data_IF_657179192507
#
_entry.id   IF_657179192507
#
_cell.length_a   1.000
_cell.length_b   1.000
_cell.length_c   1.000
_cell.angle_alpha   90.00
_cell.angle_beta   90.00
_cell.angle_gamma   90.00
#
_symmetry.space_group_name_H-M   'P 1'
#
loop_
_entity.id
_entity.type
_entity.pdbx_description
1 polymer ?
#
# COMPACT_ATOMS: atom_id res chain seq x y z
N UNK A 1 31.98 -7.45 47.44
CA UNK A 1 31.88 -6.76 46.33
C UNK A 1 32.34 -7.67 45.01
N UNK A 2 31.38 -7.83 44.59
CA UNK A 2 30.64 -8.91 42.96
C UNK A 2 30.35 -7.61 41.96
N UNK A 3 31.26 -7.44 41.03
CA UNK A 3 30.82 -6.10 40.12
C UNK A 3 29.46 -7.01 39.13
N UNK A 4 28.36 -6.62 38.73
CA UNK A 4 27.40 -7.07 37.73
C UNK A 4 28.21 -6.28 36.30
N UNK A 5 28.09 -7.53 35.43
CA UNK A 5 28.22 -6.95 33.86
C UNK A 5 27.53 -6.46 32.82
N UNK A 6 27.34 -5.29 32.87
CA UNK A 6 26.33 -4.75 32.19
C UNK A 6 26.65 -4.84 30.49
N UNK A 7 25.29 -5.73 30.00
CA UNK A 7 24.70 -6.35 29.04
C UNK A 7 24.58 -4.61 27.76
N UNK A 8 24.96 -4.76 27.31
CA UNK A 8 25.19 -4.01 25.95
C UNK A 8 23.77 -4.43 25.14
N UNK A 9 22.72 -3.36 24.99
CA UNK A 9 21.44 -4.14 24.26
C UNK A 9 21.74 -4.28 23.22
N UNK A 10 21.93 -5.21 21.85
CA UNK A 10 22.10 -5.54 20.63
C UNK A 10 20.83 -4.52 20.41
N UNK A 11 21.01 -3.21 19.89
CA UNK A 11 19.93 -2.85 18.78
C UNK A 11 19.88 -3.05 17.71
N UNK A 12 19.01 -4.01 17.57
CA UNK A 12 18.21 -4.59 16.17
C UNK A 12 17.58 -3.27 15.28
N UNK A 13 18.62 -3.17 14.45
CA UNK A 13 17.91 -1.98 13.32
C UNK A 13 16.88 -2.96 12.17
N UNK A 14 15.28 -2.90 12.91
CA UNK A 14 14.45 -2.29 11.89
C UNK A 14 14.71 -1.77 11.07
N UNK A 15 15.30 -2.18 10.10
CA UNK A 15 15.12 -1.64 8.68
C UNK A 15 13.45 -0.98 8.30
N UNK A 16 13.49 0.29 8.36
CA UNK A 16 12.67 1.02 7.85
C UNK A 16 12.64 0.84 6.22
N UNK A 17 12.75 0.62 5.03
CA UNK A 17 13.37 1.02 3.85
C UNK A 17 13.76 2.04 3.60
N UNK A 18 15.11 2.34 3.73
CA UNK A 18 15.41 3.85 3.42
C UNK A 18 15.43 3.12 1.88
N UNK A 19 14.52 4.54 1.19
CA UNK A 19 15.09 4.81 -0.42
C UNK A 19 16.40 5.31 -0.72
N UNK A 20 17.22 4.35 -0.48
CA UNK A 20 18.54 4.79 -0.93
C UNK A 20 18.67 4.43 -2.60
N UNK A 21 19.23 5.59 -2.95
CA UNK A 21 19.20 6.05 -4.65
C UNK A 21 19.48 5.14 -5.45
N UNK A 22 20.02 3.76 -4.67
CA UNK A 22 20.80 2.69 -5.63
C UNK A 22 19.57 2.36 -6.94
N UNK A 23 20.08 2.46 -8.08
CA UNK A 23 19.42 2.02 -9.34
C UNK A 23 18.87 0.50 -9.52
N UNK A 24 17.12 1.06 -9.07
CA UNK A 24 16.96 -0.35 -9.14
C UNK A 24 16.39 -1.08 -10.77
N UNK A 25 17.06 -2.42 -10.61
CA UNK A 25 17.30 -2.87 -12.07
C UNK A 25 15.66 -3.00 -12.86
N UNK A 26 14.78 -2.90 -11.67
CA UNK A 26 13.34 -2.80 -12.58
C UNK A 26 13.15 -1.95 -13.53
N UNK A 27 11.93 -1.86 -14.19
CA UNK A 27 11.52 -0.96 -15.57
C UNK A 27 10.11 -0.84 -15.21
N UNK A 28 9.39 -0.17 -15.89
CA UNK A 28 7.81 -0.42 -15.83
C UNK A 28 7.88 -1.07 -16.80
N UNK A 29 8.38 -0.71 -18.21
CA UNK A 29 8.65 -1.45 -19.47
C UNK A 29 7.06 -1.61 -20.15
N UNK A 30 6.33 -2.30 -20.42
CA UNK A 30 5.06 -2.24 -20.85
C UNK A 30 3.87 -2.22 -20.12
N UNK A 31 4.21 -2.21 -18.47
CA UNK A 31 3.53 -2.05 -17.04
C UNK A 31 3.26 -0.48 -17.13
N UNK A 32 1.75 -0.45 -17.08
CA UNK A 32 0.90 0.58 -17.18
C UNK A 32 0.05 0.92 -16.05
N UNK A 33 -0.59 -0.73 -14.96
CA UNK A 33 -1.51 -0.62 -14.31
C UNK A 33 -1.80 0.38 -13.33
N UNK A 34 -1.23 1.95 -12.68
CA UNK A 34 -1.26 2.71 -12.49
C UNK A 34 -1.77 3.68 -12.95
N UNK A 35 -1.71 3.92 -14.60
CA UNK A 35 -2.87 4.82 -15.21
C UNK A 35 -4.18 4.54 -15.38
N UNK A 36 -4.26 3.02 -14.66
CA UNK A 36 -5.88 2.67 -14.55
C UNK A 36 -6.16 2.47 -12.89
N UNK A 37 -5.57 2.59 -11.86
CA UNK A 37 -5.77 2.33 -10.58
C UNK A 37 -5.81 3.94 -9.95
N UNK A 38 -4.76 4.23 -10.42
CA UNK A 38 -4.65 5.98 -9.44
C UNK A 38 -5.83 7.02 -10.42
N UNK A 39 -5.63 7.63 -9.54
CA UNK A 39 -6.43 9.23 -9.92
C UNK A 39 -5.18 10.11 -10.53
N UNK A 40 -5.45 10.76 -11.55
CA UNK A 40 -4.46 11.85 -12.16
C UNK A 40 -5.75 13.20 -11.73
N UNK A 41 -4.97 13.84 -11.08
CA UNK A 41 -6.21 15.30 -10.77
C UNK A 41 -5.78 16.29 -11.64
N UNK A 42 -4.49 16.50 -12.32
CA UNK A 42 -3.95 17.58 -13.36
C UNK A 42 -5.02 16.96 -14.65
N UNK A 43 -5.23 15.79 -14.85
CA UNK A 43 -6.12 15.07 -16.03
C UNK A 43 -7.48 15.04 -15.64
N UNK A 44 -8.49 15.63 -14.38
CA UNK A 44 -9.85 15.45 -14.23
C UNK A 44 -9.80 13.76 -14.16
N UNK A 45 -8.63 12.63 -14.09
CA UNK A 45 -9.03 11.00 -14.40
C UNK A 45 -9.06 10.78 -13.28
N UNK A 46 -10.53 10.36 -12.97
CA UNK A 46 -10.53 9.45 -11.54
C UNK A 46 -9.92 8.13 -11.60
N UNK A 47 -9.89 7.59 -10.36
CA UNK A 47 -9.60 6.48 -10.09
C UNK A 47 -9.99 5.50 -11.00
N UNK A 48 -9.76 4.22 -11.20
CA UNK A 48 -10.16 2.69 -11.93
C UNK A 48 -10.60 3.17 -13.19
N UNK A 49 -10.21 4.09 -13.59
CA UNK A 49 -10.13 4.21 -15.45
C UNK A 49 -9.03 4.39 -15.76
N UNK A 50 -9.04 3.93 -16.91
CA UNK A 50 -7.79 4.33 -18.03
C UNK A 50 -7.30 5.30 -18.15
N UNK A 51 -6.32 6.32 -18.31
CA UNK A 51 -5.97 7.41 -18.65
C UNK A 51 -5.89 7.59 -19.73
N UNK A 52 -6.40 8.38 -20.67
CA UNK A 52 -6.79 8.85 -22.39
C UNK A 52 -5.53 8.71 -22.83
N UNK A 53 -4.17 9.23 -22.00
CA UNK A 53 -3.19 9.14 -22.64
C UNK A 53 -2.22 7.79 -22.88
N UNK A 54 -2.76 6.53 -22.20
CA UNK A 54 -2.26 5.03 -22.09
C UNK A 54 -2.72 4.38 -23.02
N UNK A 55 -1.55 3.54 -23.39
CA UNK A 55 -1.94 2.29 -24.55
C UNK A 55 -1.80 0.99 -23.79
N UNK A 56 -2.75 0.66 -23.09
CA UNK A 56 -2.62 -0.79 -22.70
C UNK A 56 -1.28 -1.54 -23.46
N UNK A 57 -0.51 -2.21 -22.99
CA UNK A 57 0.08 -3.15 -23.34
C UNK A 57 1.59 -2.16 -23.70
N UNK A 58 1.44 -0.86 -23.93
CA UNK A 58 2.10 -0.08 -24.87
C UNK A 58 2.87 1.10 -24.00
N UNK A 59 2.24 1.62 -22.89
CA UNK A 59 2.51 2.38 -21.62
C UNK A 59 1.79 3.50 -21.98
N UNK A 60 2.48 4.57 -21.08
CA UNK A 60 2.18 6.50 -21.45
C UNK A 60 2.48 6.88 -22.99
N UNK A 61 1.48 7.42 -24.04
CA UNK A 61 1.99 7.94 -24.95
C UNK A 61 2.78 9.11 -25.04
N UNK A 62 2.75 10.03 -23.65
CA UNK A 62 3.06 11.62 -23.45
C UNK A 62 3.86 11.75 -22.04
N UNK A 63 5.24 10.03 -22.18
CA UNK A 63 5.51 9.54 -21.24
C UNK A 63 6.69 10.76 -20.84
N UNK A 64 7.11 11.62 -21.50
CA UNK A 64 8.45 13.16 -21.48
C UNK A 64 7.33 13.98 -21.08
N UNK A 65 6.22 14.20 -21.03
CA UNK A 65 5.39 15.56 -21.27
C UNK A 65 4.28 14.57 -20.16
N UNK A 66 4.38 13.98 -19.28
CA UNK A 66 2.99 13.24 -18.31
C UNK A 66 3.24 14.33 -17.04
N UNK A 67 2.18 14.54 -16.45
CA UNK A 67 1.46 15.55 -15.40
C UNK A 67 2.60 15.04 -14.36
N UNK A 68 3.04 16.20 -13.43
CA UNK A 68 3.52 16.28 -12.33
C UNK A 68 3.64 14.34 -11.24
N UNK A 69 2.33 15.07 -11.24
CA UNK A 69 1.96 13.65 -10.68
C UNK A 69 2.47 12.17 -10.91
N UNK A 70 2.06 11.91 -12.11
CA UNK A 70 2.96 10.84 -13.03
C UNK A 70 4.33 10.59 -12.94
N UNK A 71 4.89 11.91 -12.82
CA UNK A 71 6.60 11.79 -13.15
C UNK A 71 7.00 11.78 -11.38
N UNK A 72 6.80 11.73 -10.66
CA UNK A 72 7.02 11.43 -8.80
C UNK A 72 6.48 10.49 -8.67
N UNK A 73 5.46 9.74 -9.17
CA UNK A 73 4.81 8.49 -8.52
C UNK A 73 5.86 7.58 -9.25
N UNK A 74 6.01 6.72 -8.02
CA UNK A 74 7.02 5.33 -8.41
C UNK A 74 6.11 4.00 -7.48
N UNK A 75 5.62 3.14 -8.01
CA UNK A 75 5.08 1.88 -7.24
C UNK A 75 6.05 1.20 -6.73
N UNK A 76 5.40 1.25 -5.22
CA UNK A 76 6.36 -0.17 -4.42
C UNK A 76 7.36 -1.22 -4.89
N UNK A 77 6.71 -2.06 -5.85
CA UNK A 77 7.36 -2.52 -6.64
C UNK A 77 8.32 -2.01 -7.25
N UNK A 78 8.38 -1.31 -7.73
CA UNK A 78 9.81 -0.57 -8.81
C UNK A 78 10.87 0.16 -8.07
N UNK A 79 10.24 0.41 -7.18
CA UNK A 79 11.45 0.76 -5.69
C UNK A 79 11.87 0.13 -4.81
N UNK A 80 11.25 -1.03 -4.63
CA UNK A 80 11.73 -2.24 -3.50
C UNK A 80 11.89 -3.73 -4.32
N UNK A 81 13.48 -3.57 -4.14
CA UNK A 81 14.21 -4.72 -4.62
C UNK A 81 13.50 -6.36 -3.52
N UNK A 82 12.95 -6.28 -3.08
CA UNK A 82 12.66 -7.19 -1.93
C UNK A 82 11.42 -7.64 -2.56
N UNK A 83 10.65 -7.01 -3.30
CA UNK A 83 9.58 -7.34 -4.17
C UNK A 83 9.78 -8.01 -5.73
N UNK A 84 9.57 -8.99 -5.61
CA UNK A 84 9.96 -10.13 -6.96
C UNK A 84 8.86 -9.50 -8.29
N UNK A 85 9.45 -10.66 -9.21
CA UNK A 85 8.18 -10.26 -10.59
C UNK A 85 7.08 -10.62 -10.22
N UNK A 86 6.50 -11.55 -9.63
CA UNK A 86 5.23 -11.93 -9.43
C UNK A 86 4.37 -10.41 -9.07
N UNK A 87 5.22 -9.60 -8.16
CA UNK A 87 4.66 -8.13 -7.52
C UNK A 87 4.38 -7.41 -8.82
N UNK A 88 5.00 -7.49 -9.93
CA UNK A 88 4.81 -6.31 -11.02
C UNK A 88 3.62 -6.00 -11.64
N UNK A 89 3.07 -4.82 -11.14
CA UNK A 89 1.52 -4.88 -11.54
C UNK A 89 0.68 -5.43 -12.61
N UNK A 90 1.16 -5.67 -14.01
CA UNK A 90 0.74 -6.09 -14.98
C UNK A 90 0.36 -7.84 -15.13
N UNK A 91 1.23 -7.99 -13.82
CA UNK A 91 1.14 -9.77 -13.49
C UNK A 91 0.06 -9.84 -12.56
N UNK A 92 0.45 -9.25 -11.38
CA UNK A 92 -0.16 -9.45 -10.09
C UNK A 92 -1.74 -8.59 -10.48
N UNK A 93 -1.51 -7.62 -10.87
CA UNK A 93 -3.22 -6.23 -10.87
C UNK A 93 -3.30 -5.95 -9.80
N UNK A 94 -2.28 -5.47 -8.91
CA UNK A 94 -2.38 -5.18 -7.70
C UNK A 94 -1.12 -3.93 -8.10
N UNK A 95 -1.49 -2.81 -7.81
CA UNK A 95 -0.41 -1.79 -7.21
C UNK A 95 -0.32 -1.36 -5.81
N UNK A 96 1.16 -1.43 -5.45
CA UNK A 96 1.76 -0.85 -3.99
C UNK A 96 1.75 -0.20 -4.32
N UNK A 97 1.54 1.10 -3.01
CA UNK A 97 1.87 2.26 -2.53
C UNK A 97 2.33 2.29 -1.21
N UNK A 98 3.04 3.56 -0.23
CA UNK A 98 3.06 3.59 0.87
C UNK A 98 2.24 4.70 1.07
N UNK A 99 1.63 4.98 2.30
CA UNK A 99 1.25 6.30 2.78
C UNK A 99 2.04 6.32 4.56
N UNK A 100 1.11 7.51 4.86
CA UNK A 100 1.60 7.28 6.36
C UNK A 100 1.97 6.49 7.35
N UNK A 101 0.49 5.85 6.91
CA UNK A 101 -0.46 4.72 7.62
C UNK A 101 0.45 3.19 7.63
N UNK A 102 0.82 3.20 6.19
CA UNK A 102 1.14 1.39 5.36
C UNK A 102 1.45 1.51 4.49
N UNK A 103 0.96 0.05 4.05
CA UNK A 103 0.82 -0.15 2.41
C UNK A 103 -0.54 0.03 2.09
N UNK A 104 -0.69 0.54 0.69
CA UNK A 104 -1.87 0.41 0.06
C UNK A 104 -1.89 -0.53 -1.13
N UNK A 105 -2.56 -1.12 -1.34
CA UNK A 105 -2.57 -2.39 -2.04
C UNK A 105 -3.91 -2.18 -3.04
N UNK A 106 -3.74 -1.75 -4.49
CA UNK A 106 -4.89 -1.18 -5.16
C UNK A 106 -4.99 -2.13 -6.22
N UNK A 107 -6.10 -2.84 -6.40
CA UNK A 107 -6.66 -3.82 -7.38
C UNK A 107 -6.99 -3.07 -9.15
N UNK A 108 -6.53 -3.88 -10.03
CA UNK A 108 -7.18 -3.50 -10.96
C UNK A 108 -8.70 -4.18 -10.66
N UNK A 109 -9.87 -3.44 -11.27
CA UNK A 109 -11.16 -3.32 -10.79
C UNK A 109 -11.59 -4.59 -11.86
N UNK A 110 -11.21 -5.04 -12.75
CA UNK A 110 -11.18 -6.35 -13.88
C UNK A 110 -10.74 -7.49 -12.90
N UNK A 111 -10.25 -7.87 -12.03
CA UNK A 111 -9.50 -8.51 -11.21
C UNK A 111 -9.68 -8.12 -9.64
N UNK A 112 -10.60 -7.94 -9.26
CA UNK A 112 -10.94 -7.22 -7.61
C UNK A 112 -10.60 -8.66 -6.58
N UNK A 113 -10.30 -9.73 -6.82
CA UNK A 113 -9.90 -10.37 -6.19
C UNK A 113 -8.41 -11.12 -6.27
N UNK A 114 -7.62 -10.48 -6.68
CA UNK A 114 -6.42 -10.49 -7.39
C UNK A 114 -5.26 -10.72 -5.90
N UNK A 115 -5.59 -9.98 -5.24
CA UNK A 115 -5.43 -9.95 -3.88
C UNK A 115 -5.20 -10.93 -2.69
N UNK A 116 -6.18 -11.73 -2.96
CA UNK A 116 -6.79 -13.02 -2.60
C UNK A 116 -5.83 -14.52 -2.57
N UNK A 117 -5.18 -14.18 -4.10
CA UNK A 117 -4.54 -15.76 -4.38
C UNK A 117 -3.65 -15.81 -3.54
N UNK A 118 -2.52 -16.60 -3.56
CA UNK A 118 -1.02 -17.11 -2.74
C UNK A 118 -0.48 -16.66 -4.17
N UNK A 119 0.64 -16.07 -3.96
CA UNK A 119 0.71 -15.94 -2.33
C UNK A 119 0.70 -14.73 -1.83
N UNK A 120 0.21 -13.27 -2.66
CA UNK A 120 -0.16 -11.92 -2.80
C UNK A 120 -0.90 -12.24 -1.07
N UNK A 121 -1.79 -12.88 -0.29
CA UNK A 121 -1.90 -12.87 0.77
C UNK A 121 -1.14 -12.95 1.56
N UNK A 122 -0.90 -14.40 1.64
CA UNK A 122 -0.16 -15.10 2.89
C UNK A 122 0.90 -13.70 2.77
N UNK A 123 1.69 -13.21 1.72
CA UNK A 123 2.67 -12.02 1.93
C UNK A 123 2.30 -11.09 2.77
N UNK A 124 0.55 -10.15 2.30
CA UNK A 124 0.37 -8.79 3.00
C UNK A 124 -0.27 -9.37 4.32
N UNK A 125 -0.38 -10.18 4.76
CA UNK A 125 -0.48 -11.01 6.30
C UNK A 125 0.91 -10.84 6.84
N UNK A 126 1.68 -11.61 6.36
CA UNK A 126 2.92 -11.37 6.53
C UNK A 126 3.46 -9.57 7.21
N UNK A 127 3.23 -8.92 6.09
CA UNK A 127 3.73 -7.64 6.60
C UNK A 127 2.59 -6.85 7.36
N UNK A 128 1.53 -7.54 7.04
CA UNK A 128 0.72 -6.63 8.88
C UNK A 128 1.09 -7.23 10.05
N UNK A 129 2.01 -8.47 10.06
CA UNK A 129 2.21 -9.01 11.24
C UNK A 129 3.72 -8.35 11.91
N UNK A 130 4.24 -7.90 10.63
CA UNK A 130 5.68 -7.11 10.47
C UNK A 130 5.36 -5.64 11.03
N UNK A 131 4.15 -4.99 10.82
CA UNK A 131 3.57 -3.65 10.72
C UNK A 131 2.84 -3.47 12.64
N UNK A 132 2.94 -4.86 12.56
CA UNK A 132 2.00 -4.75 14.31
C UNK A 132 3.04 -3.34 15.16
N UNK A 133 4.00 -3.91 15.28
CA UNK A 133 4.62 -3.26 16.25
C UNK A 133 5.13 -1.65 16.15
N UNK A 134 4.83 -1.32 15.10
CA UNK A 134 5.26 -0.38 14.34
C UNK A 134 3.98 0.77 13.82
N UNK A 135 2.68 0.33 14.10
CA UNK A 135 1.52 0.88 13.33
C UNK A 135 1.37 0.83 12.00
N UNK A 136 1.71 -0.21 11.64
CA UNK A 136 1.78 0.20 10.08
C UNK A 136 0.65 -0.54 9.55
N UNK A 137 -0.61 -0.37 9.08
CA UNK A 137 -1.11 -0.96 8.21
C UNK A 137 -1.24 -1.96 6.98
N UNK A 138 -1.83 -2.74 6.62
CA UNK A 138 -1.82 -3.31 5.26
C UNK A 138 -3.26 -3.54 4.70
N UNK A 139 -3.47 -1.76 3.63
CA UNK A 139 -5.14 -1.53 3.13
C UNK A 139 -4.91 -2.01 1.85
N UNK A 140 -6.26 -3.42 1.35
CA UNK A 140 -6.73 -3.30 0.56
C UNK A 140 -7.52 -2.40 -0.47
N UNK A 141 -7.35 -1.98 -1.56
CA UNK A 141 -8.73 -1.11 -2.52
C UNK A 141 -8.86 -2.06 -3.69
N UNK A 142 -10.36 -1.99 -3.32
CA UNK A 142 -11.19 -2.62 -4.81
C UNK A 142 -12.13 -1.93 -4.99
N UNK A 143 -12.15 -1.55 -6.11
CA UNK A 143 -13.02 -0.47 -6.55
C UNK A 143 -12.99 1.15 -6.23
N UNK A 144 -14.04 1.14 -5.21
CA UNK A 144 -14.22 1.79 -4.33
C UNK A 144 -14.16 1.81 -2.46
N UNK A 145 -13.88 -0.11 -2.13
CA UNK A 145 -14.04 -0.32 -0.96
C UNK A 145 -12.95 -0.62 -0.33
N UNK A 146 -12.61 -0.51 1.18
CA UNK A 146 -11.67 -0.61 1.36
C UNK A 146 -11.77 -1.80 2.48
N UNK A 147 -10.42 -2.36 2.84
CA UNK A 147 -10.12 -3.94 3.37
C UNK A 147 -8.87 -3.57 3.78
N UNK A 148 -9.05 -3.91 5.26
CA UNK A 148 -7.91 -3.56 6.03
C UNK A 148 -7.73 -5.26 6.25
N UNK A 149 -6.37 -5.45 6.15
CA UNK A 149 -5.43 -6.87 6.26
C UNK A 149 -5.19 -6.97 7.74
N UNK A 150 -5.39 -7.77 8.63
CA UNK A 150 -4.54 -7.94 9.80
C UNK A 150 -4.03 -9.83 9.70
N UNK A 151 -3.22 -9.82 10.97
CA UNK A 151 -2.76 -11.27 10.64
C UNK A 151 -3.15 -12.39 10.34
N UNK A 152 -4.68 -12.17 11.20
CA UNK A 152 -5.32 -13.43 11.60
C UNK A 152 -6.84 -13.28 10.41
N UNK A 153 -7.35 -11.83 10.00
CA UNK A 153 -8.43 -11.89 9.63
C UNK A 153 -8.82 -10.59 8.36
N UNK A 154 -9.52 -10.36 7.91
CA UNK A 154 -10.11 -9.15 6.68
C UNK A 154 -10.54 -8.43 7.60
N UNK A 155 -10.68 -7.04 7.48
CA UNK A 155 -11.70 -6.33 7.74
C UNK A 155 -12.61 -5.29 6.41
N UNK A 156 -13.46 -6.06 5.72
CA UNK A 156 -14.77 -4.84 4.78
C UNK A 156 -14.82 -3.82 5.90
N UNK A 157 -14.09 -2.27 5.07
CA UNK A 157 -14.41 -1.25 5.57
C UNK A 157 -15.35 -0.71 4.65
N UNK A 158 -15.96 -1.60 3.62
CA UNK A 158 -17.09 -0.67 2.95
C UNK A 158 -16.22 0.84 2.16
N UNK A 159 -17.14 1.75 1.56
CA UNK A 159 -16.28 2.77 1.15
C UNK A 159 -15.85 3.52 2.05
N UNK A 160 -14.58 4.32 2.14
CA UNK A 160 -13.72 5.11 3.04
C UNK A 160 -13.91 6.50 2.42
N UNK A 161 -13.89 7.30 3.21
CA UNK A 161 -14.23 8.82 2.35
C UNK A 161 -12.96 9.72 3.36
N UNK A 162 -12.37 10.24 2.37
CA UNK A 162 -11.61 11.38 2.80
C UNK A 162 -11.38 12.26 4.27
N UNK A 163 -12.65 12.36 4.77
CA UNK A 163 -13.33 13.03 5.99
C UNK A 163 -13.22 11.66 7.36
N UNK A 164 -13.06 10.81 6.75
CA UNK A 164 -13.19 9.53 7.78
C UNK A 164 -11.83 9.23 8.30
N UNK A 165 -11.86 8.55 9.11
CA UNK A 165 -10.69 7.66 10.04
C UNK A 165 -10.95 6.16 10.26
N UNK A 166 -9.83 5.71 10.08
CA UNK A 166 -10.06 3.55 10.55
C UNK A 166 -9.25 3.77 12.05
N UNK A 167 -10.16 3.74 13.11
CA UNK A 167 -9.94 3.40 14.26
C UNK A 167 -10.15 2.40 15.21
N UNK A 168 -9.27 1.65 15.10
CA UNK A 168 -8.72 0.16 15.89
C UNK A 168 -9.06 -0.15 16.70
N UNK A 169 -9.77 -1.30 17.46
CA UNK A 169 -10.01 -1.38 19.35
C UNK A 169 -8.93 -2.78 18.97
N UNK A 170 -8.19 -2.73 19.71
CA UNK A 170 -7.13 -3.80 20.09
C UNK A 170 -6.98 -4.31 21.11
N UNK A 171 -7.03 -5.48 21.44
CA UNK A 171 -6.86 -6.88 22.36
C UNK A 171 -4.81 -6.75 22.55
N UNK A 172 -4.56 -6.33 23.42
CA UNK A 172 -2.90 -6.28 23.30
C UNK A 172 -2.30 -5.74 21.90
N UNK A 173 -1.73 -6.64 21.02
CA UNK A 173 -1.32 -6.47 19.80
C UNK A 173 -2.46 -6.70 18.47
N UNK A 174 -3.73 -7.83 19.06
CA UNK A 174 -4.14 -8.31 18.06
C UNK A 174 -5.48 -7.03 17.68
N UNK A 175 -5.96 -7.16 16.73
CA UNK A 175 -6.75 -5.93 15.80
C UNK A 175 -7.94 -6.58 16.68
N UNK A 176 -8.76 -6.14 16.95
CA UNK A 176 -10.33 -7.26 17.76
C UNK A 176 -11.56 -6.56 17.07
N UNK A 177 -11.56 -5.12 16.93
CA UNK A 177 -12.74 -4.36 16.08
C UNK A 177 -12.17 -3.17 15.29
N UNK A 178 -12.66 -3.37 14.15
CA UNK A 178 -12.81 -1.74 13.15
C UNK A 178 -13.10 -0.87 12.81
N UNK A 179 -13.39 0.03 13.07
CA UNK A 179 -14.43 1.30 12.85
C UNK A 179 -14.20 2.22 12.27
N UNK A 180 -15.19 2.77 11.19
CA UNK A 180 -14.72 3.84 10.48
C UNK A 180 -15.56 4.94 10.52
N UNK A 181 -14.89 5.97 11.32
CA UNK A 181 -15.97 7.36 12.15
C UNK A 181 -15.75 8.44 11.24
N UNK A 182 -15.97 9.41 11.50
CA UNK A 182 -15.76 10.66 10.91
C UNK A 182 -15.01 11.73 11.67
N UNK A 183 -13.89 12.52 10.70
CA UNK A 183 -12.68 12.97 12.07
C UNK A 183 -13.34 13.79 12.97
N UNK A 184 -14.78 14.88 12.70
CA UNK A 184 -15.51 15.28 13.35
C UNK A 184 -15.83 14.70 14.69
N UNK A 185 -15.99 13.06 14.67
CA UNK A 185 -16.60 12.99 16.06
C UNK A 185 -15.28 12.40 16.82
N UNK A 186 -14.43 12.73 16.46
CA UNK A 186 -13.29 12.68 17.47
C UNK A 186 -13.02 13.77 18.15
N UNK A 187 -13.03 14.93 17.81
CA UNK A 187 -12.90 15.78 17.97
C UNK A 187 -14.32 16.56 19.42
N UNK A 188 -15.36 16.02 19.15
CA UNK A 188 -16.47 16.09 19.80
C UNK A 188 -16.25 15.46 21.32
N UNK A 189 -15.32 15.28 21.44
CA UNK A 189 -15.07 13.97 22.91
C UNK A 189 -14.66 14.42 24.35
N UNK A 190 -14.55 15.61 24.32
CA UNK A 190 -13.57 16.36 25.86
C UNK A 190 -14.75 16.75 26.04
#
# INVERSE_FOLDING_TARGET
>A
MTAFPTGEAASENLATPVIDGSSASKTCGDCALCCKVMAIEELAKPASRWCPHCKPGSGCLIYADRPAECRTFSCLWLVNELLDERWKPNRSKLVLTTSEDGIEVRCDPGFPDSWRKEPFRSEMRQWAISGESHDVTVVVITGEKMILVTPDREFDLGVVRSDQRIVRELDGTKVVNVTVVTASDLDGGM
#
